data_IF_542199439854
#
_entry.id   IF_542199439854
#
_cell.length_a   1.000
_cell.length_b   1.000
_cell.length_c   1.000
_cell.angle_alpha   90.00
_cell.angle_beta   90.00
_cell.angle_gamma   90.00
#
_symmetry.space_group_name_H-M   'P 1'
#
loop_
_entity.id
_entity.type
_entity.pdbx_description
1 polymer ?
#
# COMPACT_ATOMS: atom_id res chain seq x y z
N UNK A 1 -4.70 -0.87 30.93
CA UNK A 1 -3.58 -1.28 30.53
C UNK A 1 -3.96 -0.14 28.98
N UNK A 2 -2.25 0.60 28.92
CA UNK A 2 -2.11 1.25 27.94
C UNK A 2 -1.98 0.48 26.70
N UNK A 3 -3.04 0.73 25.48
CA UNK A 3 -3.41 -0.11 23.78
C UNK A 3 -2.11 0.67 23.35
N UNK A 4 -1.48 -0.22 22.63
CA UNK A 4 -0.43 0.43 21.81
C UNK A 4 -0.74 0.20 20.47
N UNK A 5 0.05 0.53 19.09
CA UNK A 5 -0.27 0.87 18.12
C UNK A 5 -0.43 -0.84 17.37
N UNK A 6 0.10 -1.76 18.23
CA UNK A 6 -0.22 -2.73 17.38
C UNK A 6 -1.34 -3.51 17.67
N UNK A 7 -1.65 -3.40 19.30
CA UNK A 7 -3.05 -3.99 19.66
C UNK A 7 -4.25 -2.92 19.08
N UNK A 8 -3.86 -1.74 18.69
CA UNK A 8 -4.85 -1.03 18.14
C UNK A 8 -5.08 -1.69 16.79
N UNK A 9 -4.01 -1.66 15.79
CA UNK A 9 -4.54 -2.14 14.54
C UNK A 9 -4.53 -3.73 14.27
N UNK A 10 -4.22 -5.12 15.02
CA UNK A 10 -4.32 -6.20 15.38
C UNK A 10 -5.67 -6.22 15.92
N UNK A 11 -7.09 -5.37 16.06
CA UNK A 11 -8.53 -5.52 16.69
C UNK A 11 -9.17 -6.47 15.56
N UNK A 12 -9.98 -7.06 15.90
CA UNK A 12 -10.79 -7.94 14.97
C UNK A 12 -11.36 -7.42 13.85
N UNK A 13 -11.33 -7.49 12.75
CA UNK A 13 -12.03 -7.01 11.68
C UNK A 13 -13.78 -6.85 12.00
N UNK A 14 -14.48 -5.98 11.43
CA UNK A 14 -15.89 -5.73 11.61
C UNK A 14 -16.35 -7.04 10.74
N UNK A 15 -17.60 -7.68 11.33
CA UNK A 15 -18.05 -8.65 10.51
C UNK A 15 -19.69 -8.33 9.40
N UNK A 16 -18.64 -8.79 8.28
CA UNK A 16 -19.51 -8.44 7.20
C UNK A 16 -20.70 -9.56 7.06
N UNK A 17 -21.99 -8.93 6.04
CA UNK A 17 -23.17 -9.39 6.54
C UNK A 17 -23.75 -8.74 4.93
N UNK A 18 -23.12 -10.32 4.06
CA UNK A 18 -22.99 -10.06 2.63
C UNK A 18 -24.29 -10.56 1.90
N UNK A 19 -25.05 -10.02 1.24
CA UNK A 19 -26.66 -9.70 0.35
C UNK A 19 -26.29 -9.56 -0.83
N UNK A 20 -25.77 -10.51 -1.32
CA UNK A 20 -25.47 -10.18 -2.93
C UNK A 20 -26.67 -10.90 -3.97
N UNK A 21 -27.21 -9.99 -4.48
CA UNK A 21 -28.30 -10.16 -5.58
C UNK A 21 -28.06 -10.42 -6.96
N UNK A 22 -26.61 -9.98 -7.28
CA UNK A 22 -26.26 -9.77 -8.28
C UNK A 22 -25.01 -10.50 -8.89
N UNK A 23 -24.89 -11.28 -10.07
CA UNK A 23 -23.37 -11.49 -10.22
C UNK A 23 -22.35 -10.22 -10.42
N UNK A 24 -21.23 -10.75 -9.62
CA UNK A 24 -20.12 -9.43 -9.63
C UNK A 24 -19.74 -9.31 -10.98
N UNK A 25 -19.37 -7.80 -11.38
CA UNK A 25 -18.97 -7.56 -12.53
C UNK A 25 -17.63 -7.14 -12.57
N UNK A 26 -16.48 -8.49 -12.91
CA UNK A 26 -15.10 -8.61 -13.73
C UNK A 26 -14.91 -7.07 -13.93
N UNK A 27 -14.03 -6.34 -13.61
CA UNK A 27 -13.44 -5.28 -14.50
C UNK A 27 -12.57 -5.80 -15.25
N UNK A 28 -12.60 -5.24 -16.95
CA UNK A 28 -11.37 -5.39 -18.10
C UNK A 28 -11.08 -3.88 -18.39
N UNK A 29 -9.78 -4.21 -19.13
CA UNK A 29 -9.80 -2.97 -20.05
C UNK A 29 -8.84 -3.53 -21.11
N UNK A 30 -9.87 -3.53 -22.26
CA UNK A 30 -8.55 -4.10 -23.87
C UNK A 30 -7.48 -3.42 -23.81
N UNK A 31 -7.09 -2.67 -22.92
CA UNK A 31 -5.86 -1.72 -23.00
C UNK A 31 -4.69 -2.31 -22.54
N UNK A 32 -5.20 -3.44 -21.54
CA UNK A 32 -4.04 -3.89 -20.14
C UNK A 32 -3.64 -4.89 -21.14
N UNK A 33 -2.17 -4.95 -20.78
CA UNK A 33 -1.48 -6.29 -20.64
C UNK A 33 -1.42 -7.26 -19.73
N UNK A 34 -1.07 -8.67 -19.92
CA UNK A 34 -0.86 -9.62 -19.21
C UNK A 34 -0.11 -8.87 -17.93
N UNK A 35 0.08 -9.27 -16.60
CA UNK A 35 1.23 -9.68 -15.96
C UNK A 35 1.42 -10.91 -16.42
N UNK A 36 3.37 -10.64 -16.34
CA UNK A 36 3.56 -12.52 -16.99
C UNK A 36 4.42 -13.15 -16.04
N UNK A 37 3.97 -13.20 -14.81
CA UNK A 37 4.22 -13.78 -13.59
C UNK A 37 3.53 -12.76 -12.40
N UNK A 38 2.94 -13.70 -11.81
CA UNK A 38 1.93 -14.09 -10.33
C UNK A 38 2.55 -14.35 -9.68
N UNK A 39 3.04 -14.15 -8.07
CA UNK A 39 4.17 -15.17 -7.34
C UNK A 39 3.35 -14.97 -5.87
N UNK A 40 3.52 -15.89 -4.51
CA UNK A 40 3.21 -15.38 -3.77
C UNK A 40 3.54 -14.59 -3.11
N UNK A 41 3.52 -13.17 -2.20
CA UNK A 41 4.44 -12.99 -1.51
C UNK A 41 4.80 -13.35 -0.10
N UNK A 42 5.68 -14.32 0.20
CA UNK A 42 6.32 -15.09 1.28
C UNK A 42 6.42 -14.45 2.31
N UNK A 43 7.19 -13.49 2.36
CA UNK A 43 8.22 -12.97 3.29
C UNK A 43 7.68 -11.54 3.97
N UNK A 44 6.17 -11.18 2.88
CA UNK A 44 5.30 -10.63 4.02
C UNK A 44 4.59 -11.38 4.56
N UNK A 45 5.06 -11.19 5.96
CA UNK A 45 4.52 -11.97 7.02
C UNK A 45 4.60 -11.59 8.39
N UNK A 46 3.17 -11.57 9.19
CA UNK A 46 3.52 -10.54 10.22
C UNK A 46 4.30 -10.55 11.00
N UNK A 47 5.32 -11.18 11.62
CA UNK A 47 6.57 -11.79 12.07
C UNK A 47 7.41 -10.79 11.86
N UNK A 48 8.05 -11.32 10.40
CA UNK A 48 8.76 -10.42 9.87
C UNK A 48 8.41 -8.55 9.65
N UNK A 49 7.17 -8.09 9.52
CA UNK A 49 7.02 -6.93 9.23
C UNK A 49 6.50 -6.31 10.82
N UNK A 50 6.40 -7.29 11.89
CA UNK A 50 5.96 -6.50 13.23
C UNK A 50 7.07 -6.35 13.55
N UNK A 51 8.42 -7.25 13.18
CA UNK A 51 9.99 -7.00 13.42
C UNK A 51 10.32 -6.17 12.67
N UNK A 52 10.26 -5.34 11.82
CA UNK A 52 10.84 -4.37 10.89
C UNK A 52 9.96 -3.25 11.55
N UNK A 53 8.69 -3.44 11.76
CA UNK A 53 8.21 -1.80 12.52
C UNK A 53 8.13 -1.65 13.59
N UNK A 54 8.39 -2.68 14.50
CA UNK A 54 8.45 -2.59 16.20
C UNK A 54 8.51 -1.75 16.94
N UNK A 55 9.53 -0.92 16.56
CA UNK A 55 9.51 0.79 17.28
C UNK A 55 8.37 1.51 16.98
N UNK A 56 8.02 1.82 15.94
CA UNK A 56 6.74 1.95 15.90
C UNK A 56 5.21 1.73 15.92
N UNK A 57 5.22 0.37 16.09
CA UNK A 57 4.09 -0.62 16.85
C UNK A 57 3.93 -0.67 18.16
N UNK A 58 4.79 -0.57 18.98
CA UNK A 58 4.90 -0.41 20.11
C UNK A 58 4.85 0.96 21.03
N UNK A 59 4.58 2.00 19.82
CA UNK A 59 3.81 3.27 20.58
C UNK A 59 2.52 3.25 21.09
N UNK A 60 2.11 3.77 22.58
CA UNK A 60 1.28 4.04 23.48
C UNK A 60 0.38 4.86 22.56
N UNK A 61 -0.93 4.29 22.43
CA UNK A 61 -1.57 5.21 21.59
C UNK A 61 -3.29 5.70 22.19
N UNK A 62 -3.80 6.00 21.94
CA UNK A 62 -5.00 6.81 22.79
C UNK A 62 -5.98 6.58 21.54
N UNK A 63 -6.18 6.08 20.28
CA UNK A 63 -6.81 5.82 19.04
C UNK A 63 -7.91 4.81 19.26
N UNK A 64 -8.96 5.23 19.22
CA UNK A 64 -9.70 4.05 19.45
C UNK A 64 -10.65 3.28 18.24
N UNK A 65 -10.72 1.95 18.33
CA UNK A 65 -11.56 1.13 17.02
C UNK A 65 -13.18 1.80 16.52
N UNK A 66 -13.21 1.83 15.04
CA UNK A 66 -14.50 2.41 14.54
C UNK A 66 -15.53 1.12 14.00
N UNK A 67 -14.88 -0.43 14.65
CA UNK A 67 -15.29 -1.19 14.61
C UNK A 67 -16.99 -1.70 14.42
N UNK A 68 -16.97 -1.48 15.70
CA UNK A 68 -18.23 -1.96 16.92
C UNK A 68 -19.08 -0.80 16.24
N UNK A 69 -18.56 0.70 16.21
CA UNK A 69 -19.38 1.79 15.41
C UNK A 69 -20.22 1.54 14.11
N UNK A 70 -19.35 1.01 13.20
CA UNK A 70 -19.53 0.42 11.82
C UNK A 70 -20.75 -0.39 11.83
N UNK A 71 -20.70 -1.51 12.75
CA UNK A 71 -21.20 -2.49 12.55
C UNK A 71 -22.38 -2.40 13.57
N UNK A 72 -22.69 -1.44 14.72
CA UNK A 72 -24.09 -1.04 15.50
C UNK A 72 -24.55 -0.10 14.25
N UNK A 73 -23.89 0.98 13.98
CA UNK A 73 -24.74 1.33 12.20
C UNK A 73 -24.96 0.80 10.89
N UNK A 74 -24.82 -0.57 11.17
CA UNK A 74 -25.39 -1.73 9.85
C UNK A 74 -24.68 -1.08 8.46
N UNK A 75 -23.57 -1.02 8.94
CA UNK A 75 -22.56 -0.13 7.74
C UNK A 75 -21.97 -1.60 7.20
N UNK A 76 -22.11 -2.51 8.15
CA UNK A 76 -21.53 -4.39 8.01
C UNK A 76 -22.60 -4.86 7.10
N UNK A 77 -23.37 -4.46 6.62
CA UNK A 77 -24.46 -5.29 6.11
C UNK A 77 -24.35 -4.81 4.08
N UNK A 78 -23.88 -5.72 3.52
CA UNK A 78 -23.11 -5.15 2.08
C UNK A 78 -24.14 -5.71 1.21
N UNK A 79 -24.50 -5.19 0.21
CA UNK A 79 -25.48 -5.48 -1.04
C UNK A 79 -25.00 -4.92 -2.61
N UNK A 80 -23.72 -4.40 -2.19
CA UNK A 80 -23.14 -4.05 -3.38
C UNK A 80 -21.58 -3.09 -3.00
N UNK A 81 -20.93 -3.08 -4.14
CA UNK A 81 -19.39 -2.58 -4.33
C UNK A 81 -19.71 -1.42 -3.21
N UNK A 82 -20.42 -0.24 -3.56
CA UNK A 82 -20.48 0.85 -2.78
C UNK A 82 -20.81 1.20 -1.13
N UNK A 83 -21.50 0.06 -0.84
CA UNK A 83 -21.67 -0.10 0.79
C UNK A 83 -19.99 -0.98 1.16
N UNK A 84 -19.69 -1.69 0.31
CA UNK A 84 -18.59 -2.22 0.83
C UNK A 84 -17.35 -1.10 0.67
N UNK A 85 -17.49 -0.26 -0.14
CA UNK A 85 -16.11 1.09 0.02
C UNK A 85 -16.67 1.67 1.05
N UNK A 86 -18.06 2.21 1.43
CA UNK A 86 -18.24 3.23 2.56
C UNK A 86 -17.90 2.04 4.01
N UNK A 87 -18.32 1.32 3.89
CA UNK A 87 -17.73 0.33 5.34
C UNK A 87 -16.01 0.29 5.21
N UNK A 88 -15.27 -0.01 4.09
CA UNK A 88 -14.04 -0.30 4.08
C UNK A 88 -13.41 1.31 4.94
N UNK A 89 -14.01 2.21 3.83
CA UNK A 89 -13.71 3.76 4.39
C UNK A 89 -13.78 3.90 6.03
N UNK A 90 -14.74 3.42 6.61
CA UNK A 90 -15.02 3.48 8.22
C UNK A 90 -14.73 2.55 9.06
N UNK A 91 -13.88 1.45 8.93
CA UNK A 91 -13.66 0.75 9.80
C UNK A 91 -12.22 0.49 9.13
N UNK A 92 -11.63 0.65 8.21
CA UNK A 92 -10.39 0.26 7.96
C UNK A 92 -9.50 1.57 7.27
N UNK A 93 -9.62 2.38 6.67
CA UNK A 93 -9.37 3.40 6.00
C UNK A 93 -8.74 3.89 6.95
N UNK A 94 -10.43 4.50 7.58
CA UNK A 94 -9.86 5.71 8.71
C UNK A 94 -9.44 5.22 10.14
N UNK A 95 -9.44 3.76 10.54
CA UNK A 95 -8.44 3.39 11.40
C UNK A 95 -6.80 3.16 10.55
N UNK A 96 -6.70 2.84 10.08
CA UNK A 96 -5.53 2.80 9.29
C UNK A 96 -4.44 4.15 9.10
N UNK A 97 -5.05 5.09 8.78
CA UNK A 97 -4.85 6.40 8.20
C UNK A 97 -4.83 7.50 9.72
N UNK A 98 -5.32 7.19 10.42
CA UNK A 98 -5.22 7.51 12.20
C UNK A 98 -3.76 6.89 12.71
N UNK A 99 -3.54 5.75 12.53
CA UNK A 99 -2.35 5.34 13.05
C UNK A 99 -1.02 5.29 12.18
N UNK A 100 -1.26 5.53 11.05
CA UNK A 100 0.03 6.12 9.91
C UNK A 100 0.83 6.89 10.27
N UNK A 101 2.57 7.12 10.33
CA UNK A 101 3.36 8.18 10.82
C UNK A 101 3.02 9.08 10.11
N UNK A 102 3.60 10.62 10.72
CA UNK A 102 3.88 11.44 9.91
C UNK A 102 2.79 12.09 8.74
N UNK A 103 3.45 12.01 7.37
CA UNK A 103 2.70 12.49 6.30
C UNK A 103 2.12 11.42 5.74
N UNK A 104 2.21 10.59 6.21
CA UNK A 104 1.88 8.85 5.23
C UNK A 104 -0.04 9.24 5.93
N UNK A 105 -0.48 9.04 4.52
CA UNK A 105 -1.95 8.76 4.50
C UNK A 105 -2.27 7.67 3.89
N UNK A 106 -3.60 7.11 4.15
CA UNK A 106 -4.56 5.98 3.60
C UNK A 106 -5.71 6.94 3.36
N UNK A 107 -6.47 7.01 1.74
CA UNK A 107 -7.57 7.81 1.92
C UNK A 107 -8.45 6.63 0.80
N UNK A 108 -9.69 7.04 0.80
CA UNK A 108 -10.54 6.54 -0.09
C UNK A 108 -10.13 7.98 -1.60
N UNK A 109 -10.77 7.59 -2.97
CA UNK A 109 -10.13 8.24 -4.20
C UNK A 109 -10.13 9.61 -3.82
N UNK A 110 -10.02 10.57 -3.31
CA UNK A 110 -10.24 11.83 -3.69
C UNK A 110 -8.56 12.40 -3.23
N UNK A 111 -8.31 11.57 -2.87
CA UNK A 111 -6.81 12.10 -2.89
C UNK A 111 -5.76 11.53 -4.17
N UNK A 112 -6.27 10.58 -4.97
CA UNK A 112 -5.40 9.82 -5.65
C UNK A 112 -5.75 10.20 -7.34
N UNK A 113 -5.35 11.08 -7.75
CA UNK A 113 -5.56 11.35 -9.16
C UNK A 113 -3.87 11.69 -9.84
N UNK A 114 -3.28 10.42 -9.92
CA UNK A 114 -2.09 10.46 -10.77
C UNK A 114 -2.49 11.17 -12.19
N UNK A 115 -3.43 10.06 -12.85
CA UNK A 115 -3.89 9.72 -13.91
C UNK A 115 -5.41 9.43 -14.53
N UNK A 116 -5.98 10.73 -15.35
CA UNK A 116 -7.33 10.63 -15.53
C UNK A 116 -8.20 9.24 -15.87
N UNK A 117 -7.59 8.77 -16.37
CA UNK A 117 -8.10 7.56 -16.56
C UNK A 117 -8.35 6.22 -15.59
N UNK A 118 -7.45 6.72 -14.57
CA UNK A 118 -7.39 5.18 -13.52
C UNK A 118 -8.26 5.97 -12.12
N UNK A 119 -8.81 5.11 -11.55
CA UNK A 119 -10.03 5.59 -10.20
C UNK A 119 -10.21 4.66 -9.46
N UNK A 120 -8.75 4.22 -8.64
CA UNK A 120 -9.01 3.26 -7.90
C UNK A 120 -9.94 3.97 -6.78
N UNK A 121 -10.87 2.98 -5.85
CA UNK A 121 -11.83 3.43 -4.72
C UNK A 121 -10.85 4.03 -3.65
N UNK A 122 -9.35 3.36 -3.21
CA UNK A 122 -8.31 3.77 -2.56
C UNK A 122 -7.21 4.00 -2.56
N UNK A 123 -6.01 4.41 -1.72
CA UNK A 123 -5.36 4.56 -2.23
C UNK A 123 -3.86 5.16 -0.88
N UNK A 124 -2.91 4.92 -0.92
CA UNK A 124 -1.82 5.41 0.18
C UNK A 124 -0.82 6.08 -0.38
N UNK A 125 -0.35 7.02 0.19
CA UNK A 125 0.31 8.22 0.22
C UNK A 125 1.27 8.97 0.89
N UNK A 126 1.84 9.91 0.69
CA UNK A 126 3.01 10.79 1.17
C UNK A 126 2.73 11.83 1.15
N UNK A 127 2.08 13.18 2.05
CA UNK A 127 1.58 14.12 1.47
C UNK A 127 2.86 15.35 1.78
N UNK A 128 4.01 14.93 2.01
CA UNK A 128 5.28 15.81 1.89
C UNK A 128 5.61 15.51 0.35
N UNK A 129 5.46 14.48 -0.25
CA UNK A 129 6.10 14.26 -1.37
C UNK A 129 4.75 15.63 -2.62
N UNK A 130 5.72 16.30 -2.43
CA UNK A 130 5.25 17.78 -3.46
C UNK A 130 5.14 17.29 -4.44
N UNK A 131 4.08 16.90 -5.51
CA UNK A 131 3.42 16.62 -7.10
C UNK A 131 3.13 17.91 -7.63
N UNK A 132 4.34 17.91 -8.59
CA UNK A 132 4.06 18.75 -9.82
C UNK A 132 3.25 19.56 -10.51
N UNK A 133 2.01 18.56 -10.12
CA UNK A 133 0.64 18.46 -11.12
C UNK A 133 0.14 20.29 -10.65
N UNK A 134 -0.02 20.47 -11.69
CA UNK A 134 -0.87 21.80 -11.30
C UNK A 134 -2.12 21.89 -10.18
N UNK A 135 -3.00 20.78 -10.19
CA UNK A 135 -4.28 20.85 -9.55
C UNK A 135 -3.46 19.93 -8.15
N UNK A 136 -2.88 20.03 -7.73
CA UNK A 136 -2.00 19.45 -6.26
C UNK A 136 -2.24 18.18 -6.09
N UNK A 137 -2.30 17.42 -6.99
CA UNK A 137 -3.12 15.86 -6.91
C UNK A 137 -1.60 15.10 -6.23
N UNK A 138 -1.92 14.79 -5.35
CA UNK A 138 -1.06 13.30 -4.97
C UNK A 138 -0.73 12.41 -5.29
N UNK A 139 0.01 11.29 -5.93
CA UNK A 139 0.50 10.15 -6.21
C UNK A 139 -0.02 9.34 -5.30
N UNK A 140 -0.44 8.23 -5.35
CA UNK A 140 -0.58 6.94 -4.35
C UNK A 140 0.55 6.32 -4.67
N UNK A 141 1.87 5.87 -3.53
CA UNK A 141 2.38 4.75 -3.09
C UNK A 141 1.68 3.46 -3.44
N UNK A 142 0.60 3.31 -3.37
CA UNK A 142 -0.08 2.08 -3.25
C UNK A 142 -1.53 2.35 -3.76
N UNK A 143 -2.32 1.84 -4.56
CA UNK A 143 -3.82 2.12 -4.84
C UNK A 143 -4.91 0.39 -4.65
N UNK A 144 -5.73 0.79 -4.30
CA UNK A 144 -6.96 -0.79 -4.55
C UNK A 144 -8.35 -0.46 -4.77
N UNK A 145 -8.83 -1.19 -5.22
CA UNK A 145 -10.20 -1.05 -5.35
C UNK A 145 -10.84 -2.17 -4.66
N UNK A 146 -12.18 -2.16 -4.15
CA UNK A 146 -13.11 -2.44 -3.18
C UNK A 146 -13.96 -3.42 -3.64
N UNK A 147 -14.08 -4.75 -3.69
CA UNK A 147 -14.93 -5.40 -4.31
C UNK A 147 -15.42 -6.97 -4.22
N UNK A 148 -17.18 -7.21 -4.34
CA UNK A 148 -17.61 -7.99 -3.78
C UNK A 148 -18.10 -8.66 -4.85
N UNK A 149 -18.02 -10.13 -3.99
CA UNK A 149 -17.93 -11.55 -4.72
C UNK A 149 -16.73 -11.81 -5.63
N UNK A 150 -16.08 -10.86 -5.42
CA UNK A 150 -14.70 -11.41 -6.07
C UNK A 150 -13.77 -12.78 -5.89
N UNK A 151 -13.98 -13.67 -6.85
CA UNK A 151 -12.91 -14.99 -6.79
C UNK A 151 -12.03 -14.08 -6.96
N UNK A 152 -10.84 -14.11 -5.90
CA UNK A 152 -9.82 -13.70 -6.21
C UNK A 152 -8.93 -14.96 -6.35
N UNK A 153 -8.82 -16.01 -6.30
CA UNK A 153 -8.42 -16.98 -7.33
C UNK A 153 -8.45 -17.01 -8.88
N UNK A 154 -9.73 -16.88 -8.97
CA UNK A 154 -9.66 -16.69 -10.56
C UNK A 154 -9.48 -15.11 -10.93
N UNK A 155 -9.36 -14.62 -10.56
CA UNK A 155 -9.51 -13.19 -10.80
C UNK A 155 -7.71 -12.68 -10.91
N UNK A 156 -6.95 -14.02 -9.98
CA UNK A 156 -5.14 -13.54 -10.51
C UNK A 156 -4.65 -14.34 -11.66
N UNK A 157 -5.65 -15.93 -11.82
CA UNK A 157 -5.29 -16.62 -12.87
C UNK A 157 -5.97 -16.04 -14.39
N UNK A 158 -7.24 -14.91 -14.40
CA UNK A 158 -7.34 -14.29 -15.85
C UNK A 158 -6.14 -13.14 -15.96
N UNK A 159 -5.60 -12.78 -14.65
CA UNK A 159 -4.54 -11.79 -14.44
C UNK A 159 -3.64 -12.35 -15.53
N UNK A 160 -2.97 -13.43 -14.88
CA UNK A 160 -2.12 -14.00 -15.17
C UNK A 160 -1.68 -14.84 -16.47
N UNK A 161 -2.82 -15.38 -17.23
CA UNK A 161 -3.50 -16.27 -18.33
C UNK A 161 -3.42 -14.75 -19.66
N UNK A 162 -3.60 -13.14 -19.31
CA UNK A 162 -3.12 -12.61 -20.48
C UNK A 162 -4.35 -12.51 -21.05
N UNK A 163 -5.91 -12.40 -20.49
CA UNK A 163 -7.01 -12.17 -21.09
C UNK A 163 -7.89 -12.46 -20.80
N UNK A 164 -8.90 -11.74 -20.63
CA UNK A 164 -10.62 -12.26 -20.82
C UNK A 164 -11.47 -12.68 -21.32
N UNK A 165 -11.17 -12.75 -23.05
CA UNK A 165 -11.82 -12.57 -23.91
C UNK A 165 -11.94 -14.67 -24.29
N UNK A 166 -10.35 -14.94 -23.95
CA UNK A 166 -10.69 -16.98 -23.86
C UNK A 166 -11.77 -17.49 -23.07
N UNK A 167 -12.84 -16.82 -22.05
CA UNK A 167 -13.22 -16.99 -21.45
C UNK A 167 -14.69 -17.68 -21.95
N UNK A 168 -15.47 -19.09 -21.61
CA UNK A 168 -16.78 -19.26 -22.59
C UNK A 168 -17.97 -18.37 -22.01
N UNK A 169 -17.77 -17.53 -20.75
CA UNK A 169 -18.94 -16.79 -20.37
C UNK A 169 -18.83 -15.63 -20.83
N UNK A 170 -17.85 -14.61 -21.54
CA UNK A 170 -18.04 -13.62 -22.17
C UNK A 170 -19.09 -13.04 -22.61
N UNK A 171 -20.30 -13.38 -22.58
CA UNK A 171 -21.34 -12.33 -22.41
C UNK A 171 -21.12 -11.03 -21.29
N UNK A 172 -19.93 -10.63 -21.54
CA UNK A 172 -19.62 -9.30 -21.12
C UNK A 172 -20.65 -8.39 -21.11
N UNK A 173 -21.57 -8.10 -20.09
CA UNK A 173 -22.59 -7.16 -20.48
C UNK A 173 -21.86 -5.64 -20.69
N UNK A 174 -21.85 -4.60 -21.63
CA UNK A 174 -21.29 -3.06 -22.20
C UNK A 174 -21.45 -2.64 -20.64
N UNK A 175 -20.47 -2.34 -20.00
CA UNK A 175 -20.71 -1.82 -18.95
C UNK A 175 -20.17 -1.45 -17.30
N UNK A 176 -18.57 -1.56 -17.41
CA UNK A 176 -18.12 0.05 -16.97
C UNK A 176 -16.75 -0.50 -16.71
N UNK A 177 -15.80 0.38 -17.37
CA UNK A 177 -14.57 0.49 -16.68
C UNK A 177 -14.00 1.00 -15.32
N UNK A 178 -13.35 0.20 -14.63
CA UNK A 178 -13.38 0.52 -13.36
C UNK A 178 -11.66 -0.69 -12.51
N UNK A 179 -10.46 -0.38 -12.84
CA UNK A 179 -9.50 -1.16 -11.89
C UNK A 179 -8.39 0.04 -11.78
N UNK A 180 -7.58 0.05 -10.41
CA UNK A 180 -6.41 -0.61 -10.79
C UNK A 180 -6.13 -1.30 -8.91
N UNK A 181 -5.69 -2.26 -8.75
CA UNK A 181 -4.78 -2.94 -7.89
C UNK A 181 -3.96 -3.70 -9.08
N UNK A 182 -2.89 -2.95 -8.99
CA UNK A 182 -1.87 -3.07 -9.85
C UNK A 182 -0.28 -2.17 -8.93
N UNK A 183 0.49 -2.68 -8.23
CA UNK A 183 2.46 -2.01 -8.30
C UNK A 183 2.07 -0.71 -8.68
N UNK A 184 1.84 0.10 -8.30
CA UNK A 184 2.47 1.59 -7.95
C UNK A 184 4.00 1.70 -8.04
N UNK A 185 4.49 1.83 -9.07
CA UNK A 185 6.23 2.14 -8.63
C UNK A 185 5.85 3.08 -9.87
N UNK A 186 6.18 4.76 -9.60
CA UNK A 186 6.18 5.51 -10.19
C UNK A 186 7.67 6.07 -9.93
N UNK A 187 8.20 5.97 -10.87
CA UNK A 187 9.81 6.83 -11.12
C UNK A 187 9.69 7.84 -12.01
N UNK A 188 10.14 8.93 -11.66
CA UNK A 188 10.31 10.42 -12.19
C UNK A 188 11.09 10.40 -13.36
N UNK A 189 10.57 11.18 -14.73
CA UNK A 189 11.36 11.51 -15.61
C UNK A 189 11.08 12.93 -15.87
N UNK A 190 11.66 13.88 -15.60
CA UNK A 190 12.05 15.26 -15.68
C UNK A 190 11.57 15.61 -17.00
N UNK A 191 10.31 16.63 -17.60
CA UNK A 191 10.34 17.20 -18.81
C UNK A 191 10.23 16.32 -20.13
N UNK A 192 9.12 15.68 -20.96
CA UNK A 192 8.42 15.41 -21.57
C UNK A 192 6.93 15.28 -21.65
N UNK A 193 6.57 16.70 -22.22
CA UNK A 193 5.39 17.48 -23.22
C UNK A 193 4.37 16.13 -23.18
N UNK A 194 3.16 16.31 -22.87
CA UNK A 194 2.10 15.92 -23.64
C UNK A 194 1.89 15.18 -24.68
N UNK A 195 2.08 13.57 -23.90
CA UNK A 195 0.93 12.71 -25.28
C UNK A 195 1.14 11.52 -24.06
N UNK A 196 0.69 10.87 -22.78
CA UNK A 196 0.62 9.86 -22.28
C UNK A 196 -0.89 9.23 -22.17
N UNK A 197 -1.62 9.16 -23.25
CA UNK A 197 -2.52 8.35 -23.41
C UNK A 197 -2.63 7.09 -23.13
N UNK A 198 -3.03 6.82 -22.50
CA UNK A 198 -3.08 4.86 -22.46
C UNK A 198 -1.77 4.32 -21.94
N UNK A 199 -2.27 4.17 -20.18
CA UNK A 199 -1.77 3.50 -19.51
C UNK A 199 -2.03 1.61 -19.79
N UNK A 200 -1.39 1.41 -20.53
CA UNK A 200 -0.82 -0.01 -20.88
C UNK A 200 0.39 0.35 -21.23
N UNK A 201 1.00 -1.19 -19.74
CA UNK A 201 2.77 -1.12 -20.28
C UNK A 201 2.19 -1.87 -21.80
N UNK A 202 2.82 -1.12 -22.92
CA UNK A 202 3.24 -0.90 -24.02
C UNK A 202 4.86 -0.73 -23.13
N UNK A 203 5.67 -1.22 -22.58
CA UNK A 203 7.11 -1.30 -22.59
C UNK A 203 7.20 -1.89 -23.86
N UNK A 204 7.73 -0.12 -25.14
CA UNK A 204 9.26 -0.26 -25.81
C UNK A 204 10.00 -1.21 -25.20
N UNK A 205 10.05 -2.72 -25.90
CA UNK A 205 10.91 -3.63 -25.35
C UNK A 205 12.23 -3.49 -25.01
N UNK A 206 12.36 -2.31 -24.46
CA UNK A 206 14.23 -1.76 -24.11
C UNK A 206 14.75 -1.72 -22.75
N UNK A 207 13.44 -1.45 -21.73
CA UNK A 207 13.80 -1.04 -20.74
C UNK A 207 12.83 -1.80 -19.36
N UNK A 208 13.93 -2.71 -19.13
CA UNK A 208 13.83 -3.31 -17.76
C UNK A 208 12.28 -4.09 -17.52
N UNK A 209 13.77 -5.43 -17.16
CA UNK A 209 12.79 -7.11 -16.97
C UNK A 209 11.76 -6.31 -15.23
N UNK A 210 10.99 -5.85 -14.60
CA UNK A 210 10.37 -5.68 -13.72
C UNK A 210 9.96 -6.76 -13.15
N UNK A 211 10.39 -7.13 -12.24
CA UNK A 211 10.13 -8.54 -11.23
C UNK A 211 8.68 -8.51 -11.11
N UNK A 212 8.41 -10.26 -10.68
CA UNK A 212 7.64 -10.32 -10.85
C UNK A 212 6.26 -9.64 -9.61
N UNK A 213 5.00 -10.11 -9.94
CA UNK A 213 3.57 -9.32 -9.34
C UNK A 213 4.09 -10.19 -8.18
N UNK A 214 3.92 -9.91 -6.81
CA UNK A 214 4.12 -10.54 -5.68
C UNK A 214 2.37 -10.57 -4.34
N UNK A 215 1.66 -11.66 -4.68
CA UNK A 215 0.57 -11.51 -4.08
C UNK A 215 0.58 -12.07 -2.45
N UNK A 216 -0.18 -11.17 -1.38
CA UNK A 216 -0.81 -11.42 -0.24
C UNK A 216 -2.61 -12.04 0.18
N UNK A 217 -2.67 -12.67 -0.18
CA UNK A 217 -3.98 -13.03 0.35
C UNK A 217 -4.25 -13.03 1.85
N UNK A 218 -4.78 -11.81 2.23
CA UNK A 218 -5.60 -11.88 3.52
C UNK A 218 -7.07 -12.09 3.68
N UNK A 219 -7.17 -13.16 4.64
CA UNK A 219 -9.03 -13.17 5.12
C UNK A 219 -9.44 -12.06 6.05
N UNK A 220 -10.43 -12.30 5.74
CA UNK A 220 -11.55 -10.94 6.80
C UNK A 220 -11.55 -11.22 7.40
N UNK A 221 -12.26 -13.01 7.88
CA UNK A 221 -12.45 -13.45 8.61
C UNK A 221 -11.21 -14.18 9.35
N UNK A 222 -10.00 -13.67 10.35
CA UNK A 222 -8.87 -14.09 10.45
C UNK A 222 -8.93 -15.08 11.54
N UNK A 223 -9.84 -15.27 12.29
CA UNK A 223 -10.10 -16.01 13.20
C UNK A 223 -8.91 -15.74 14.37
N UNK A 224 -8.38 -17.06 15.08
CA UNK A 224 -7.59 -16.32 16.13
C UNK A 224 -6.28 -15.71 15.69
N UNK A 225 -6.07 -15.40 14.79
CA UNK A 225 -5.20 -15.10 13.80
C UNK A 225 -4.83 -13.25 14.38
N UNK A 226 -3.90 -12.58 14.75
CA UNK A 226 -3.38 -11.28 14.30
C UNK A 226 -3.31 -10.60 13.29
N UNK A 227 -3.60 -11.32 12.14
CA UNK A 227 -2.98 -11.15 10.91
C UNK A 227 -4.12 -10.57 10.17
N UNK A 228 -4.70 -9.08 10.80
CA UNK A 228 -5.45 -8.09 10.21
C UNK A 228 -5.90 -7.46 8.59
N UNK A 229 -7.08 -6.98 8.41
CA UNK A 229 -6.93 -6.03 6.90
C UNK A 229 -5.91 -4.78 7.96
N UNK A 230 -6.15 -4.20 8.53
CA UNK A 230 -5.74 -3.26 9.20
C UNK A 230 -4.60 -3.01 9.32
N UNK A 231 -3.62 -4.24 10.20
CA UNK A 231 -2.26 -3.95 10.39
C UNK A 231 -1.65 -4.31 9.33
N UNK A 232 -2.06 -5.03 7.81
CA UNK A 232 -1.30 -5.31 6.43
C UNK A 232 -1.73 -4.68 5.60
N UNK A 233 -2.69 -3.26 5.29
CA UNK A 233 -2.74 -1.78 5.15
C UNK A 233 -1.55 -1.15 5.68
N UNK A 234 -1.45 -1.15 7.01
CA UNK A 234 -0.56 -0.35 7.59
C UNK A 234 0.60 -0.71 6.85
N UNK A 235 1.13 -1.72 7.36
CA UNK A 235 2.67 -2.23 6.60
C UNK A 235 3.03 -2.03 5.26
N UNK A 236 1.34 -2.28 4.27
CA UNK A 236 1.97 -2.44 2.97
C UNK A 236 2.09 -0.58 2.32
N UNK A 237 1.23 0.14 2.97
CA UNK A 237 1.41 1.97 3.04
C UNK A 237 3.09 2.10 3.78
N UNK A 238 3.18 1.46 4.79
CA UNK A 238 4.35 1.73 5.24
C UNK A 238 5.84 1.25 4.20
N UNK A 239 6.26 0.14 3.49
CA UNK A 239 6.61 -0.65 2.81
C UNK A 239 6.44 0.17 1.09
N UNK A 240 5.80 0.13 1.04
CA UNK A 240 5.74 1.57 -0.31
C UNK A 240 6.46 3.30 0.30
N UNK A 241 6.25 3.27 1.29
CA UNK A 241 7.41 4.44 1.84
C UNK A 241 8.34 4.38 1.20
N UNK A 242 8.78 3.24 1.76
CA UNK A 242 10.36 2.93 1.47
C UNK A 242 10.99 2.81 0.61
N UNK A 243 10.40 1.86 -0.12
CA UNK A 243 10.92 1.62 -1.53
C UNK A 243 9.93 2.40 -2.84
N UNK A 244 10.50 2.51 -3.54
CA UNK A 244 9.41 3.01 -4.86
C UNK A 244 9.59 3.28 -5.60
N UNK A 245 10.71 2.63 -6.39
CA UNK A 245 11.63 2.34 -7.64
C UNK A 245 11.26 0.79 -8.31
N UNK A 246 11.14 0.72 -9.21
CA UNK A 246 10.86 -0.57 -9.92
C UNK A 246 12.13 -1.00 -10.50
N UNK A 247 12.28 -2.35 -9.71
CA UNK A 247 13.13 -2.96 -9.51
C UNK A 247 13.01 -4.35 -10.04
N UNK A 248 14.27 -5.20 -10.77
CA UNK A 248 14.74 -6.53 -11.16
C UNK A 248 14.22 -7.33 -10.22
N UNK A 249 14.66 -7.08 -8.49
CA UNK A 249 14.62 -8.06 -7.23
C UNK A 249 14.52 -6.78 -6.18
N UNK A 250 13.63 -7.09 -5.27
CA UNK A 250 13.43 -6.24 -4.32
C UNK A 250 13.86 -6.97 -3.27
N UNK A 251 14.43 -6.54 -2.37
CA UNK A 251 15.02 -6.86 -0.84
C UNK A 251 13.96 -7.46 -0.01
N UNK A 252 14.47 -8.51 0.27
CA UNK A 252 13.68 -9.54 1.07
C UNK A 252 13.12 -8.74 2.47
N UNK A 253 12.29 -8.65 3.23
CA UNK A 253 11.87 -8.39 3.90
C UNK A 253 12.33 -9.23 5.65
N UNK A 254 12.47 -10.30 5.26
CA UNK A 254 13.93 -10.92 6.38
C UNK A 254 15.06 -10.21 6.30
N UNK A 255 14.62 -9.04 7.24
CA UNK A 255 16.21 -8.38 7.47
C UNK A 255 16.45 -8.70 8.88
N UNK A 256 16.68 -10.23 8.75
CA UNK A 256 17.39 -10.08 10.05
C UNK A 256 18.68 -9.02 10.37
N UNK A 257 17.94 -8.31 11.48
CA UNK A 257 18.38 -6.75 11.85
C UNK A 257 19.63 -7.62 12.55
N UNK A 258 21.03 -7.93 11.67
CA UNK A 258 22.38 -8.11 11.82
C UNK A 258 22.55 -6.61 12.30
N UNK A 259 22.13 -6.55 13.36
CA UNK A 259 21.97 -5.53 14.69
C UNK A 259 23.54 -4.57 14.14
N UNK A 260 22.72 -3.57 13.72
CA UNK A 260 24.07 -2.53 12.45
C UNK A 260 24.98 -2.28 14.19
N UNK A 261 26.09 -2.91 13.57
CA UNK A 261 27.02 -3.23 14.54
C UNK A 261 27.63 -2.16 15.16
N UNK A 262 27.28 -1.14 16.05
CA UNK A 262 27.54 -0.43 17.20
C UNK A 262 29.07 0.12 16.25
N UNK A 263 29.03 1.12 15.18
CA UNK A 263 30.15 1.75 14.14
C UNK A 263 30.98 2.10 15.30
N UNK A 264 31.97 1.48 15.38
CA UNK A 264 33.13 1.87 16.70
C UNK A 264 33.12 2.64 16.56
N UNK A 265 32.77 3.81 17.32
CA UNK A 265 32.85 5.47 17.79
C UNK A 265 34.70 5.49 17.96
N UNK A 266 35.19 5.93 16.54
CA UNK A 266 36.44 6.09 16.59
C UNK A 266 36.96 7.11 17.39
N UNK A 267 37.57 6.66 18.77
CA UNK A 267 38.04 7.35 20.32
C UNK A 267 38.79 8.69 19.42
N UNK A 268 38.67 9.72 19.31
CA UNK A 268 39.38 10.93 18.78
C UNK A 268 40.49 10.68 20.03
N UNK A 269 41.52 10.67 18.61
CA UNK A 269 43.21 10.56 19.23
C UNK A 269 43.62 11.69 20.20
N UNK A 270 43.35 11.27 21.22
CA UNK A 270 43.85 12.29 22.22
C UNK A 270 45.89 12.75 21.84
N UNK A 271 45.70 14.04 21.74
CA UNK A 271 46.72 14.81 21.75
C UNK A 271 48.01 14.73 21.02
N UNK A 272 48.83 15.84 20.34
CA UNK A 272 49.68 16.88 21.54
C UNK A 272 49.35 18.01 21.18
N UNK A 273 49.49 19.25 22.21
CA UNK A 273 49.87 20.25 22.51
C UNK A 273 50.99 20.93 21.46
N UNK A 274 50.45 21.72 21.06
CA UNK A 274 51.35 22.76 20.68
C UNK A 274 50.91 24.37 21.46
N UNK A 275 51.75 24.21 22.75
CA UNK A 275 52.01 25.22 23.56
C UNK A 275 52.77 26.38 22.02
N UNK A 276 52.45 27.61 22.19
CA UNK A 276 53.06 28.72 22.23
C UNK A 276 52.51 30.06 22.12
N UNK A 277 52.85 30.77 23.26
CA UNK A 277 52.92 31.95 23.67
C UNK A 277 53.06 33.19 22.49
N UNK A 278 52.78 34.00 22.36
CA UNK A 278 52.88 35.42 23.60
C UNK A 278 52.74 36.85 23.84
N UNK A 279 51.92 36.72 24.65
CA UNK A 279 52.21 38.38 24.84
C UNK A 279 52.31 39.68 23.63
N UNK A 280 51.21 40.57 23.92
CA UNK A 280 51.36 41.87 23.86
C UNK A 280 50.12 43.07 24.40
N UNK A 281 49.80 43.13 25.54
CA UNK A 281 49.69 44.43 26.53
C UNK A 281 49.75 45.26 25.67
N UNK A 282 48.83 46.35 25.29
CA UNK A 282 49.56 47.63 25.31
C UNK A 282 47.52 48.34 25.77
N UNK A 283 47.66 49.39 26.45
CA UNK A 283 46.75 49.89 27.22
C UNK A 283 45.67 50.80 26.55
#
# INVERSE_FOLDING_TARGET
MVQTLFDYLTQRNARLVVHISTSPTYTNNEGWAPVEAIEQWEDFDLASLTKRYRQSLDADTSLTSTVEAAEEAGHNVICDEAALTIFLGSANISMVSRALPGSLFLSARSRIIAIPSVRPDWGAGDANIHYTHPRGICQALVCGDTKVDWDVERAMRLVGDGGYEDQPDAYLPEGHRRVLSDTSTITNVSDISDSFSTMSFRPKPQDEDVAALEVKIVPWDHGSSKETINIDLYFLTRLASESRELSHHYESLDIDIKAQGKEKRKRPDDSPEQSSRRDSRKP
#
